data_IF_902080778588
#
_entry.id   IF_902080778588
#
_cell.length_a   1.000
_cell.length_b   1.000
_cell.length_c   1.000
_cell.angle_alpha   90.00
_cell.angle_beta   90.00
_cell.angle_gamma   90.00
#
_symmetry.space_group_name_H-M   'P 1'
#
loop_
_entity.id
_entity.type
_entity.pdbx_description
1 polymer ?
#
# COMPACT_ATOMS: atom_id res chain seq x y z
N UNK A 1 -46.11 10.66 -13.07
CA UNK A 1 -45.43 10.65 -11.87
C UNK A 1 -44.29 11.43 -12.18
N UNK A 2 -44.42 12.82 -12.45
CA UNK A 2 -43.19 13.35 -12.83
C UNK A 2 -41.70 13.19 -11.41
N UNK A 3 -40.71 12.54 -11.85
CA UNK A 3 -39.63 12.76 -11.11
C UNK A 3 -38.77 13.95 -11.31
N UNK A 4 -38.99 14.49 -9.67
CA UNK A 4 -37.99 15.90 -9.48
C UNK A 4 -36.90 16.06 -9.94
N UNK A 5 -36.85 16.55 -10.77
CA UNK A 5 -35.06 16.60 -10.93
C UNK A 5 -34.58 17.30 -9.55
N UNK A 6 -33.25 16.86 -9.15
CA UNK A 6 -32.53 16.83 -8.23
C UNK A 6 -31.54 17.91 -8.46
N UNK A 7 -31.38 18.57 -7.42
CA UNK A 7 -30.11 20.13 -7.43
C UNK A 7 -29.07 19.46 -7.78
N UNK A 8 -28.73 18.34 -7.27
CA UNK A 8 -26.98 17.72 -7.89
C UNK A 8 -27.33 17.80 -9.48
N UNK A 9 -28.11 17.15 -10.05
CA UNK A 9 -28.48 17.20 -11.48
C UNK A 9 -28.34 18.75 -12.48
N UNK A 10 -29.03 19.42 -11.61
CA UNK A 10 -29.19 21.26 -12.04
C UNK A 10 -27.52 21.66 -11.83
N UNK A 11 -27.32 21.08 -10.78
CA UNK A 11 -25.82 22.16 -10.95
C UNK A 11 -24.58 21.54 -12.00
N UNK A 12 -24.88 20.46 -12.11
CA UNK A 12 -23.94 19.40 -13.17
C UNK A 12 -24.41 20.03 -14.64
N UNK A 13 -26.02 20.47 -14.34
CA UNK A 13 -26.20 21.03 -15.81
C UNK A 13 -25.23 22.26 -16.22
N UNK A 14 -25.57 22.87 -15.24
CA UNK A 14 -24.88 24.28 -15.26
C UNK A 14 -23.87 24.48 -15.26
N UNK A 15 -22.99 23.73 -14.74
CA UNK A 15 -21.20 23.35 -14.99
C UNK A 15 -21.03 22.88 -16.42
N UNK A 16 -21.74 22.31 -16.60
CA UNK A 16 -21.91 21.37 -18.37
C UNK A 16 -20.72 20.38 -17.89
N UNK A 17 -21.08 19.42 -17.00
CA UNK A 17 -20.84 18.32 -16.02
C UNK A 17 -21.97 16.78 -16.81
N UNK A 18 -22.74 17.26 -17.07
CA UNK A 18 -23.70 16.53 -17.62
C UNK A 18 -23.76 15.63 -19.25
N UNK A 19 -23.79 14.37 -19.01
CA UNK A 19 -23.95 13.40 -20.34
C UNK A 19 -24.73 13.92 -21.63
N UNK A 20 -24.03 13.87 -22.77
CA UNK A 20 -24.99 14.50 -23.85
C UNK A 20 -26.28 14.42 -23.59
N UNK A 21 -26.88 13.04 -23.62
CA UNK A 21 -28.02 12.35 -23.86
C UNK A 21 -29.06 13.22 -22.67
N UNK A 22 -28.56 13.18 -21.46
CA UNK A 22 -29.29 13.39 -20.18
C UNK A 22 -28.97 15.00 -20.58
N UNK A 23 -28.45 15.93 -21.02
CA UNK A 23 -28.80 17.16 -21.41
C UNK A 23 -29.44 17.62 -22.18
N UNK A 24 -29.92 16.75 -23.49
CA UNK A 24 -30.74 17.11 -24.59
C UNK A 24 -32.03 16.58 -23.83
N UNK A 25 -32.05 15.41 -22.95
CA UNK A 25 -33.74 15.12 -22.34
C UNK A 25 -34.02 16.37 -21.06
N UNK A 26 -32.88 16.83 -20.71
CA UNK A 26 -33.21 17.96 -19.47
C UNK A 26 -33.37 19.28 -20.37
N UNK A 27 -32.69 19.75 -21.31
CA UNK A 27 -33.76 20.93 -22.06
C UNK A 27 -34.83 20.28 -22.85
N UNK A 28 -34.95 19.52 -23.27
CA UNK A 28 -36.03 18.84 -23.75
C UNK A 28 -37.51 19.30 -22.74
N UNK A 29 -36.39 18.91 -21.28
CA UNK A 29 -37.72 19.09 -20.27
C UNK A 29 -38.30 20.26 -20.14
N UNK A 30 -37.38 21.23 -20.06
CA UNK A 30 -37.25 22.44 -19.78
C UNK A 30 -37.90 23.46 -20.72
N UNK A 31 -38.84 22.72 -21.88
CA UNK A 31 -39.26 23.60 -22.84
C UNK A 31 -40.92 23.42 -22.49
N UNK A 32 -41.20 22.41 -21.39
CA UNK A 32 -42.50 22.02 -21.57
C UNK A 32 -42.67 22.43 -19.60
N UNK A 33 -41.65 22.34 -18.68
CA UNK A 33 -41.80 22.66 -17.40
C UNK A 33 -41.06 23.92 -17.32
N UNK A 34 -42.17 25.09 -16.69
CA UNK A 34 -41.49 26.40 -16.10
C UNK A 34 -41.34 26.36 -15.35
N UNK A 35 -41.37 25.66 -13.88
CA UNK A 35 -40.96 25.67 -12.63
C UNK A 35 -39.14 24.85 -12.72
N UNK A 36 -38.70 24.33 -13.45
CA UNK A 36 -37.45 23.72 -13.66
C UNK A 36 -36.53 24.31 -14.46
N UNK A 37 -37.40 25.58 -15.53
CA UNK A 37 -36.36 26.60 -16.24
C UNK A 37 -36.29 27.79 -15.31
N UNK A 38 -36.69 27.88 -14.68
CA UNK A 38 -37.08 29.13 -13.26
C UNK A 38 -35.77 28.94 -12.11
N UNK A 39 -35.90 27.07 -11.80
CA UNK A 39 -34.69 26.53 -11.05
C UNK A 39 -33.09 27.10 -11.60
N UNK A 40 -32.85 26.32 -12.68
CA UNK A 40 -31.76 26.55 -13.92
C UNK A 40 -31.49 27.78 -13.71
N UNK A 41 -32.45 29.18 -14.41
CA UNK A 41 -31.98 30.23 -14.04
C UNK A 41 -31.13 30.95 -12.87
N UNK A 42 -32.11 30.26 -11.98
CA UNK A 42 -31.58 30.94 -10.56
C UNK A 42 -30.27 29.70 -10.08
N UNK A 43 -29.87 29.26 -10.31
CA UNK A 43 -28.34 28.65 -10.36
C UNK A 43 -27.18 29.25 -11.49
N UNK A 44 -27.94 29.56 -12.39
CA UNK A 44 -26.92 30.21 -13.60
C UNK A 44 -26.37 31.73 -12.58
N UNK A 45 -27.74 32.00 -12.73
CA UNK A 45 -27.40 34.11 -11.99
C UNK A 45 -26.61 33.70 -10.41
N UNK A 46 -26.69 32.82 -10.25
CA UNK A 46 -25.91 32.95 -8.39
C UNK A 46 -24.39 32.26 -9.00
N UNK A 47 -24.01 31.54 -10.04
CA UNK A 47 -22.73 31.26 -10.61
C UNK A 47 -22.09 32.76 -10.97
N UNK A 48 -22.97 33.18 -11.59
CA UNK A 48 -22.22 34.61 -12.94
C UNK A 48 -22.00 35.66 -11.41
N UNK A 49 -22.72 36.12 -10.40
CA UNK A 49 -22.44 36.81 -9.38
C UNK A 49 -21.46 36.30 -8.62
N UNK A 50 -21.31 35.25 -8.25
CA UNK A 50 -19.76 34.68 -7.57
C UNK A 50 -18.94 35.09 -8.27
N UNK A 51 -18.91 34.60 -9.54
CA UNK A 51 -17.92 35.22 -10.57
C UNK A 51 -17.15 36.58 -10.17
N UNK A 52 -18.29 37.09 -10.71
CA UNK A 52 -18.15 38.46 -10.64
C UNK A 52 -17.55 39.19 -9.44
N UNK A 53 -17.68 38.53 -8.14
CA UNK A 53 -17.56 39.10 -6.78
C UNK A 53 -15.84 38.49 -6.86
N UNK A 54 -15.76 37.83 -7.15
CA UNK A 54 -14.28 36.93 -7.20
C UNK A 54 -13.07 37.49 -8.49
N UNK A 55 -13.81 38.20 -9.41
CA UNK A 55 -12.89 38.56 -11.16
C UNK A 55 -11.74 39.66 -10.37
N UNK A 56 -12.23 40.30 -9.14
CA UNK A 56 -10.68 41.41 -8.24
C UNK A 56 -10.68 40.95 -6.65
N UNK A 57 -10.01 39.96 -6.21
CA UNK A 57 -9.79 39.52 -5.30
C UNK A 57 -9.23 40.43 -4.47
N UNK A 58 -9.80 41.10 -3.28
CA UNK A 58 -9.23 42.42 -2.65
C UNK A 58 -7.99 41.96 -2.44
N UNK A 59 -6.74 42.87 -2.89
CA UNK A 59 -5.28 42.67 -2.79
C UNK A 59 -4.95 42.92 -1.13
N UNK A 60 -4.27 41.29 -0.95
CA UNK A 60 -3.39 41.50 0.53
C UNK A 60 -2.92 42.88 0.82
N UNK A 61 -2.75 43.13 2.04
CA UNK A 61 -2.23 44.38 2.20
C UNK A 61 -0.93 44.29 2.85
N UNK A 62 0.11 44.42 2.02
CA UNK A 62 1.65 44.28 2.36
C UNK A 62 1.77 44.54 3.39
N UNK A 63 2.36 44.13 4.70
CA UNK A 63 2.19 44.18 5.93
C UNK A 63 3.71 44.67 5.40
N UNK A 64 4.24 45.88 5.62
CA UNK A 64 5.58 46.60 5.97
C UNK A 64 5.84 46.08 7.07
N UNK A 65 6.86 44.62 7.10
CA UNK A 65 7.88 44.29 8.20
C UNK A 65 8.74 45.70 8.84
N UNK A 66 8.31 45.91 10.16
CA UNK A 66 9.46 46.53 10.44
C UNK A 66 11.07 46.12 10.35
N UNK A 67 11.98 47.10 10.56
CA UNK A 67 13.89 46.47 10.45
C UNK A 67 13.95 45.40 11.75
N UNK A 68 13.47 46.20 13.10
CA UNK A 68 13.47 45.41 14.47
C UNK A 68 13.15 43.62 14.29
N UNK A 69 12.18 43.10 13.95
CA UNK A 69 11.84 42.22 13.44
C UNK A 69 12.47 41.46 12.67
N UNK A 70 13.24 41.78 12.02
CA UNK A 70 14.54 40.87 11.17
C UNK A 70 15.01 40.64 11.74
N UNK A 71 16.16 41.62 12.71
CA UNK A 71 17.15 41.05 13.41
C UNK A 71 16.75 40.20 14.44
N UNK A 72 15.33 40.05 15.03
CA UNK A 72 15.12 39.04 16.05
C UNK A 72 14.84 37.88 15.38
N UNK A 73 13.86 37.36 14.10
CA UNK A 73 14.15 36.29 13.46
C UNK A 73 15.80 36.21 13.10
N UNK A 74 16.39 36.62 12.74
CA UNK A 74 17.64 36.31 12.29
C UNK A 74 18.30 35.45 13.53
N UNK A 75 18.23 36.65 15.05
CA UNK A 75 19.06 36.08 16.54
C UNK A 75 18.14 34.28 16.76
N UNK A 76 16.69 34.45 16.42
CA UNK A 76 16.07 33.27 16.88
C UNK A 76 16.49 32.11 15.99
N UNK A 77 16.50 32.84 14.44
CA UNK A 77 17.38 31.38 13.58
C UNK A 77 18.69 30.73 13.77
N UNK A 78 19.06 31.67 14.37
CA UNK A 78 20.84 31.52 14.26
C UNK A 78 20.75 30.30 16.23
N UNK A 79 19.85 30.75 17.06
CA UNK A 79 20.38 29.78 17.90
C UNK A 79 19.17 28.30 17.88
N UNK A 80 18.42 28.33 17.04
CA UNK A 80 17.59 26.50 16.46
C UNK A 80 18.61 26.64 15.59
N UNK A 81 19.79 26.99 14.41
CA UNK A 81 20.52 26.10 14.13
C UNK A 81 21.54 25.69 14.87
N UNK A 82 21.66 26.23 16.14
CA UNK A 82 23.17 25.93 16.71
C UNK A 82 22.55 24.44 17.58
N UNK A 83 21.04 24.89 18.16
CA UNK A 83 20.77 23.88 18.41
C UNK A 83 20.64 22.34 17.84
N UNK A 84 20.06 22.31 16.95
CA UNK A 84 19.90 21.32 15.89
C UNK A 84 21.05 21.01 15.20
N UNK A 85 21.85 21.24 15.07
CA UNK A 85 23.66 21.23 15.24
C UNK A 85 24.21 19.93 16.35
N UNK A 86 23.63 20.90 17.07
CA UNK A 86 24.59 20.13 18.85
C UNK A 86 23.80 18.87 18.64
N UNK A 87 22.74 18.88 18.56
CA UNK A 87 21.31 17.42 18.63
C UNK A 87 21.97 16.31 17.31
N UNK A 88 22.32 17.11 16.63
CA UNK A 88 22.91 16.08 15.13
C UNK A 88 24.27 15.53 15.77
N UNK A 89 24.91 16.17 15.90
CA UNK A 89 26.73 15.68 16.64
C UNK A 89 26.79 15.24 17.68
N UNK A 90 25.58 15.39 18.74
CA UNK A 90 25.37 14.46 19.51
C UNK A 90 24.52 12.66 19.09
N UNK A 91 23.92 13.19 18.63
CA UNK A 91 23.24 11.79 17.82
C UNK A 91 24.45 11.48 17.20
N UNK A 92 25.23 11.46 16.45
CA UNK A 92 26.11 11.32 15.25
C UNK A 92 27.08 10.85 16.18
N UNK A 93 27.56 11.04 17.57
CA UNK A 93 28.45 10.16 18.47
C UNK A 93 28.13 8.85 19.51
N UNK A 94 26.45 9.31 19.41
CA UNK A 94 25.95 8.02 19.98
C UNK A 94 25.95 6.92 19.09
N UNK A 95 26.06 7.24 17.98
CA UNK A 95 25.81 6.06 17.09
C UNK A 95 26.83 5.12 17.20
N UNK A 96 28.31 5.68 17.09
CA UNK A 96 29.39 5.36 17.33
C UNK A 96 29.74 4.77 18.52
N UNK A 97 29.16 4.98 19.85
CA UNK A 97 29.07 3.77 20.96
C UNK A 97 27.86 3.03 21.14
N UNK A 98 28.35 1.39 20.92
CA UNK A 98 27.15 0.65 21.36
C UNK A 98 26.02 0.62 21.82
N UNK A 99 24.72 0.78 21.78
CA UNK A 99 23.67 0.70 22.55
C UNK A 99 23.51 -0.64 23.29
N UNK A 100 24.79 -1.31 23.76
CA UNK A 100 24.52 -1.95 25.28
C UNK A 100 24.41 -1.49 26.34
N UNK A 101 22.69 -2.33 26.69
CA UNK A 101 22.24 -1.55 27.85
C UNK A 101 21.70 -0.30 28.25
N UNK A 102 20.47 0.55 27.52
CA UNK A 102 19.88 1.40 28.31
C UNK A 102 18.07 1.30 27.86
N UNK A 103 17.76 0.39 28.05
CA UNK A 103 16.66 0.22 28.62
C UNK A 103 16.03 1.77 29.88
N UNK A 104 15.87 2.47 28.57
CA UNK A 104 14.92 3.56 29.03
C UNK A 104 13.69 4.28 28.38
N UNK A 105 12.90 3.93 29.57
CA UNK A 105 11.61 3.76 29.31
C UNK A 105 11.41 5.72 28.96
N UNK A 106 11.03 5.90 27.79
CA UNK A 106 10.69 7.09 26.99
C UNK A 106 9.03 6.62 26.78
N UNK A 107 8.34 7.02 28.04
CA UNK A 107 7.04 7.30 27.85
C UNK A 107 6.48 8.40 26.22
N UNK A 108 6.70 7.57 25.31
CA UNK A 108 6.51 8.45 23.83
C UNK A 108 4.44 7.66 24.14
N UNK A 109 4.15 8.65 24.66
CA UNK A 109 2.65 8.43 24.18
C UNK A 109 1.85 8.79 22.92
N UNK A 110 1.91 7.64 21.86
CA UNK A 110 1.30 8.54 20.32
C UNK A 110 0.06 8.66 20.92
N UNK A 111 -0.47 9.46 19.66
CA UNK A 111 -2.00 10.27 20.18
C UNK A 111 -3.19 9.25 19.99
N UNK A 112 -3.85 9.04 20.84
CA UNK A 112 -5.32 8.03 20.58
C UNK A 112 -5.41 7.85 18.81
N UNK A 113 -5.68 6.38 18.82
CA UNK A 113 -6.05 5.37 17.19
C UNK A 113 -5.59 4.32 17.41
N UNK A 114 -4.92 3.69 18.48
CA UNK A 114 -5.07 2.19 18.25
C UNK A 114 -6.64 1.72 17.25
N UNK A 115 -6.45 1.19 15.92
CA UNK A 115 -7.22 0.38 15.21
C UNK A 115 -6.72 -0.75 15.81
N UNK A 116 -7.44 -1.69 16.57
CA UNK A 116 -7.06 -2.96 16.74
C UNK A 116 -6.91 -3.78 16.07
N UNK A 117 -6.87 -3.21 14.59
CA UNK A 117 -6.60 -4.13 13.23
C UNK A 117 -4.88 -3.81 12.47
N UNK A 118 -4.26 -3.15 13.54
CA UNK A 118 -2.67 -2.33 13.18
C UNK A 118 -1.67 -2.75 14.45
N UNK A 119 -1.71 -3.69 14.62
CA UNK A 119 -0.41 -4.27 15.32
C UNK A 119 0.60 -4.49 14.42
N UNK A 120 1.66 -3.69 15.38
CA UNK A 120 3.05 -3.08 14.80
C UNK A 120 3.84 -4.93 15.29
N UNK A 121 4.18 -5.52 13.92
CA UNK A 121 4.86 -6.41 14.09
C UNK A 121 6.80 -6.52 14.39
N UNK A 122 7.15 -6.40 16.10
CA UNK A 122 8.57 -6.38 16.17
C UNK A 122 9.05 -7.14 15.78
N UNK A 123 10.59 -6.74 15.34
CA UNK A 123 11.23 -7.12 14.56
C UNK A 123 12.40 -7.87 15.92
N UNK A 124 12.73 -8.73 15.81
CA UNK A 124 13.84 -8.17 17.70
C UNK A 124 14.73 -9.01 16.64
N UNK A 125 14.83 -9.72 15.28
CA UNK A 125 16.35 -9.96 15.13
C UNK A 125 16.59 -9.53 13.90
N UNK A 126 17.74 -8.93 13.91
CA UNK A 126 18.40 -8.40 11.83
C UNK A 126 17.99 -9.52 11.04
N UNK A 127 17.31 -9.05 9.91
CA UNK A 127 17.48 -9.87 8.87
C UNK A 127 18.50 -11.18 8.36
N UNK A 128 17.99 -12.40 8.51
CA UNK A 128 19.12 -13.16 8.47
C UNK A 128 19.25 -13.20 6.68
N UNK A 129 20.66 -12.78 5.95
CA UNK A 129 20.48 -12.74 4.62
C UNK A 129 20.77 -14.50 4.09
N UNK A 130 20.56 -15.20 5.33
CA UNK A 130 20.80 -16.56 4.60
C UNK A 130 18.99 -17.30 4.46
N UNK A 131 17.83 -16.12 5.27
CA UNK A 131 17.04 -16.71 5.03
C UNK A 131 15.72 -16.03 4.68
N UNK A 132 15.32 -16.28 3.30
CA UNK A 132 14.60 -16.05 2.06
C UNK A 132 13.13 -16.23 2.19
N UNK A 133 12.02 -15.34 2.20
CA UNK A 133 10.69 -15.82 1.68
C UNK A 133 10.41 -15.32 0.84
N UNK A 134 9.70 -16.08 -0.41
CA UNK A 134 9.13 -15.37 -1.62
C UNK A 134 7.42 -15.80 -1.57
N UNK A 135 7.15 -14.35 -1.86
CA UNK A 135 5.43 -14.54 -1.75
C UNK A 135 5.26 -14.36 -3.08
N UNK A 136 4.16 -15.34 -3.42
CA UNK A 136 3.58 -15.20 -4.95
C UNK A 136 1.79 -15.06 -4.81
N UNK A 137 1.32 -14.34 -5.46
CA UNK A 137 -0.01 -13.96 -5.33
C UNK A 137 -1.10 -14.17 -7.03
N UNK A 138 0.24 -14.03 -7.59
CA UNK A 138 -0.83 -14.52 -9.10
C UNK A 138 -0.29 -15.48 -9.84
N UNK A 139 -1.37 -15.29 -10.77
CA UNK A 139 -1.05 -17.19 -11.95
C UNK A 139 -0.54 -16.70 -12.73
N UNK A 140 -0.24 -15.17 -13.07
CA UNK A 140 0.39 -14.81 -14.59
C UNK A 140 1.57 -15.78 -14.53
N UNK A 141 1.67 -16.37 -16.47
CA UNK A 141 2.87 -17.27 -16.23
C UNK A 141 4.30 -16.54 -16.17
N UNK A 142 4.26 -15.44 -16.47
CA UNK A 142 5.41 -14.20 -16.13
C UNK A 142 5.81 -14.56 -14.89
N UNK A 143 5.26 -14.08 -13.86
CA UNK A 143 4.71 -14.17 -12.35
C UNK A 143 5.43 -15.00 -12.05
N UNK A 144 4.71 -16.38 -12.48
CA UNK A 144 5.20 -17.82 -11.65
C UNK A 144 6.45 -18.25 -12.41
N UNK A 145 7.11 -17.83 -13.50
CA UNK A 145 8.42 -17.89 -14.00
C UNK A 145 9.40 -17.60 -13.30
N UNK A 146 9.33 -15.72 -12.88
CA UNK A 146 10.23 -15.08 -12.06
C UNK A 146 9.95 -15.71 -11.03
N UNK A 147 8.99 -15.90 -10.03
CA UNK A 147 9.49 -16.41 -8.45
C UNK A 147 10.27 -17.87 -8.69
N UNK A 148 10.51 -18.89 -10.01
CA UNK A 148 11.42 -19.97 -10.14
C UNK A 148 12.72 -19.50 -9.91
N UNK A 149 12.62 -18.96 -10.98
CA UNK A 149 14.28 -18.10 -11.86
C UNK A 149 14.53 -17.84 -10.34
N UNK A 150 14.18 -17.20 -9.66
CA UNK A 150 14.47 -16.39 -8.30
C UNK A 150 14.79 -16.96 -7.11
N UNK A 151 14.47 -18.06 -6.98
CA UNK A 151 14.38 -18.91 -6.32
C UNK A 151 15.63 -19.96 -6.26
N UNK A 152 15.66 -20.51 -8.17
CA UNK A 152 16.94 -20.70 -8.62
C UNK A 152 18.37 -20.31 -8.35
N UNK A 153 17.94 -18.97 -8.87
CA UNK A 153 19.43 -17.76 -8.33
C UNK A 153 19.62 -18.19 -7.01
N UNK A 154 18.78 -17.46 -6.75
CA UNK A 154 19.33 -17.35 -4.72
C UNK A 154 19.73 -18.92 -4.30
N UNK A 155 19.21 -19.50 -4.44
CA UNK A 155 19.65 -21.22 -3.83
C UNK A 155 21.30 -21.57 -5.14
N UNK A 156 21.31 -21.93 -5.73
CA UNK A 156 22.50 -21.93 -6.78
C UNK A 156 23.81 -20.41 -6.34
N UNK A 157 23.14 -19.19 -5.96
CA UNK A 157 24.32 -18.30 -5.54
C UNK A 157 24.64 -18.68 -4.12
N UNK A 158 23.93 -19.24 -3.31
CA UNK A 158 23.88 -19.96 -2.01
C UNK A 158 24.81 -20.94 -2.25
N UNK A 159 25.02 -21.62 -2.84
CA UNK A 159 25.60 -23.25 -3.34
C UNK A 159 26.97 -22.84 -3.89
N UNK A 160 27.20 -22.18 -4.81
CA UNK A 160 28.77 -21.88 -4.99
C UNK A 160 29.30 -20.89 -4.12
N UNK A 161 28.62 -20.24 -2.80
CA UNK A 161 29.81 -19.11 -1.82
C UNK A 161 29.15 -20.01 -0.54
N UNK A 162 29.21 -21.44 -0.82
CA UNK A 162 29.00 -22.15 0.04
C UNK A 162 28.59 -21.85 1.51
N UNK A 163 27.23 -21.42 1.50
CA UNK A 163 26.06 -20.56 2.35
C UNK A 163 24.75 -21.59 2.80
N UNK A 164 24.50 -22.18 3.79
CA UNK A 164 23.62 -22.83 3.57
C UNK A 164 22.03 -21.59 4.14
N UNK A 165 21.76 -21.65 3.07
CA UNK A 165 20.27 -21.19 2.59
C UNK A 165 19.26 -21.49 3.18
N UNK A 166 18.10 -20.91 3.78
CA UNK A 166 16.80 -21.51 3.78
C UNK A 166 15.87 -20.79 3.20
N UNK A 167 14.89 -21.47 1.65
CA UNK A 167 14.44 -20.69 0.79
C UNK A 167 12.64 -21.34 0.79
N UNK A 168 11.96 -20.15 1.44
CA UNK A 168 10.32 -20.53 1.00
C UNK A 168 9.53 -19.59 0.31
N UNK A 169 9.42 -20.59 -0.35
CA UNK A 169 7.95 -19.56 -1.42
C UNK A 169 6.65 -20.25 -0.74
N UNK A 170 6.36 -19.18 -0.71
CA UNK A 170 4.76 -19.42 -0.14
C UNK A 170 3.69 -18.43 -1.77
N UNK A 171 2.59 -18.88 -1.72
CA UNK A 171 1.17 -19.09 -2.67
C UNK A 171 0.43 -19.00 -1.95
N UNK A 172 -0.44 -17.68 -2.51
CA UNK A 172 -1.96 -17.33 -2.40
C UNK A 172 -2.52 -17.02 -3.01
N UNK A 173 -3.89 -17.13 -2.95
CA UNK A 173 -4.49 -16.06 -3.98
C UNK A 173 -4.81 -17.28 -5.19
N UNK A 174 -4.51 -16.14 -6.47
CA UNK A 174 -4.39 -16.67 -7.80
C UNK A 174 -2.96 -17.88 -7.93
N UNK A 175 -2.02 -17.26 -7.45
CA UNK A 175 -0.75 -17.87 -6.92
C UNK A 175 -0.30 -19.17 -6.26
N UNK A 176 -1.52 -19.90 -6.10
CA UNK A 176 -1.94 -21.20 -5.57
C UNK A 176 -2.02 -22.08 -6.70
N UNK A 177 -2.44 -21.40 -7.85
CA UNK A 177 -1.97 -22.02 -9.06
C UNK A 177 -0.73 -23.15 -9.27
N UNK A 178 0.25 -22.18 -9.03
CA UNK A 178 1.95 -22.88 -8.96
C UNK A 178 2.12 -24.14 -8.28
N UNK A 179 0.83 -23.89 -7.53
CA UNK A 179 1.30 -25.79 -6.13
C UNK A 179 0.19 -26.61 -6.27
N UNK A 180 -1.36 -26.50 -7.17
CA UNK A 180 -2.11 -27.09 -7.87
C UNK A 180 -1.28 -27.99 -8.01
N UNK A 181 -1.71 -29.36 -8.20
CA UNK A 181 -1.10 -30.74 -9.11
C UNK A 181 -1.88 -30.68 -10.57
N UNK A 182 -3.27 -30.48 -10.50
CA UNK A 182 -3.56 -30.58 -11.85
C UNK A 182 -4.05 -28.79 -12.80
N UNK A 183 -3.48 -28.12 -12.15
CA UNK A 183 -3.49 -26.74 -12.80
C UNK A 183 -2.06 -26.44 -13.20
N UNK A 184 -0.90 -26.43 -12.38
CA UNK A 184 0.79 -26.12 -12.37
C UNK A 184 1.27 -26.50 -13.21
N UNK A 185 1.26 -25.39 -14.24
CA UNK A 185 2.52 -25.47 -15.29
C UNK A 185 3.65 -26.38 -15.19
N UNK A 186 4.26 -25.68 -14.16
CA UNK A 186 5.99 -26.11 -13.83
C UNK A 186 6.12 -27.16 -12.74
N UNK A 187 4.68 -28.32 -12.71
CA UNK A 187 5.07 -29.68 -11.55
C UNK A 187 5.96 -29.94 -11.61
N UNK A 188 6.85 -30.63 -12.82
CA UNK A 188 8.10 -30.95 -12.65
C UNK A 188 9.57 -30.39 -12.66
N UNK A 189 9.23 -28.79 -13.04
CA UNK A 189 10.25 -27.78 -12.14
C UNK A 189 10.15 -27.80 -10.91
N UNK A 190 9.21 -27.88 -10.31
CA UNK A 190 9.02 -27.59 -8.56
C UNK A 190 9.70 -29.34 -8.72
N UNK A 191 9.21 -30.19 -9.01
CA UNK A 191 9.65 -31.51 -8.50
C UNK A 191 11.51 -31.76 -8.42
N UNK A 192 11.84 -30.87 -9.47
CA UNK A 192 13.15 -31.62 -9.50
C UNK A 192 14.03 -30.61 -8.55
N UNK A 193 13.72 -29.18 -8.45
CA UNK A 193 13.81 -28.02 -7.41
C UNK A 193 13.69 -29.07 -6.24
N UNK A 194 13.19 -29.28 -5.78
CA UNK A 194 12.53 -29.97 -4.19
C UNK A 194 13.68 -31.29 -4.34
N UNK A 195 14.19 -31.54 -5.05
CA UNK A 195 15.00 -33.23 -5.41
C UNK A 195 16.61 -32.42 -4.88
N UNK A 196 16.66 -31.40 -5.90
CA UNK A 196 18.31 -30.84 -5.40
C UNK A 196 18.55 -30.06 -4.07
N UNK A 197 16.98 -29.36 -3.95
CA UNK A 197 17.32 -27.84 -2.88
C UNK A 197 16.35 -28.97 -1.95
N UNK A 198 16.95 -29.73 -0.80
CA UNK A 198 16.52 -30.03 0.93
C UNK A 198 16.10 -28.83 1.48
N UNK A 199 16.61 -27.79 1.31
CA UNK A 199 16.20 -26.64 1.83
C UNK A 199 15.29 -25.79 1.48
N UNK A 200 14.54 -25.85 0.52
CA UNK A 200 13.80 -25.11 -0.04
C UNK A 200 12.36 -25.61 0.16
N UNK A 201 11.73 -24.91 0.78
CA UNK A 201 10.25 -25.05 1.30
C UNK A 201 9.05 -24.41 0.57
N UNK A 202 7.72 -25.02 0.00
CA UNK A 202 6.81 -24.71 -0.25
C UNK A 202 5.31 -24.81 0.14
N UNK A 203 4.76 -23.00 0.42
CA UNK A 203 3.98 -23.13 1.50
C UNK A 203 2.51 -22.26 0.70
N UNK A 204 1.54 -23.41 1.04
CA UNK A 204 0.04 -22.70 -0.03
C UNK A 204 -0.63 -22.29 1.38
N UNK A 205 -1.05 -21.38 0.56
CA UNK A 205 -2.14 -20.83 1.70
C UNK A 205 -3.39 -21.00 2.09
N UNK A 206 -3.68 -21.93 3.46
CA UNK A 206 -5.09 -22.62 3.53
C UNK A 206 -6.09 -22.16 3.58
N UNK A 207 -6.21 -20.61 4.18
CA UNK A 207 -7.46 -20.02 3.87
C UNK A 207 -7.65 -20.20 1.53
N UNK A 208 -6.96 -20.08 1.01
CA UNK A 208 -6.76 -20.06 -0.21
C UNK A 208 -7.71 -20.91 -0.72
N UNK A 209 -7.16 -22.24 0.27
CA UNK A 209 -7.52 -23.48 -0.71
C UNK A 209 -8.82 -23.40 -0.29
N UNK A 210 -9.51 -23.48 1.08
CA UNK A 210 -10.31 -22.98 1.93
C UNK A 210 -11.38 -22.53 1.15
N UNK A 211 -11.10 -21.21 0.28
CA UNK A 211 -12.09 -20.80 -0.73
C UNK A 211 -12.57 -21.15 -1.56
N UNK A 212 -11.42 -21.71 -3.10
CA UNK A 212 -11.53 -21.81 -3.99
C UNK A 212 -12.67 -23.86 -3.89
N UNK A 213 -12.13 -24.57 -2.83
CA UNK A 213 -13.26 -25.81 -2.17
C UNK A 213 -14.79 -25.01 -2.20
N UNK A 214 -14.76 -23.92 -1.29
CA UNK A 214 -16.08 -23.40 -1.49
C UNK A 214 -17.06 -22.89 -2.56
N UNK A 215 -15.74 -22.65 -3.28
CA UNK A 215 -16.18 -22.19 -4.77
C UNK A 215 -16.37 -23.56 -5.72
N UNK A 216 -16.54 -24.74 -5.25
CA UNK A 216 -16.56 -26.21 -5.84
C UNK A 216 -15.76 -26.68 -6.45
N UNK A 217 -14.10 -26.13 -6.38
CA UNK A 217 -13.16 -26.40 -7.48
C UNK A 217 -12.23 -27.26 -6.24
N UNK A 218 -12.29 -28.11 -7.06
CA UNK A 218 -11.08 -29.55 -6.21
C UNK A 218 -9.69 -28.99 -6.02
N UNK A 219 -9.24 -29.14 -5.11
CA UNK A 219 -7.78 -28.49 -4.76
C UNK A 219 -7.16 -29.73 -4.30
N UNK A 220 -6.05 -29.94 -5.25
CA UNK A 220 -5.09 -30.82 -4.96
C UNK A 220 -3.85 -30.62 -4.85
N UNK A 221 -2.79 -30.30 -4.08
CA UNK A 221 -1.53 -29.97 -3.93
C UNK A 221 -0.54 -31.25 -4.54
N UNK A 222 0.86 -30.60 -5.10
CA UNK A 222 1.33 -30.98 -5.17
C UNK A 222 2.60 -31.41 -3.93
N UNK A 223 2.91 -32.78 -4.17
CA UNK A 223 3.54 -33.27 -2.59
C UNK A 223 4.90 -32.94 -2.15
N UNK A 224 5.48 -31.63 -2.73
CA UNK A 224 5.94 -31.19 -2.39
C UNK A 224 5.52 -29.77 -1.31
N UNK A 225 4.43 -29.46 -1.79
CA UNK A 225 3.68 -28.21 -1.36
C UNK A 225 3.07 -28.77 0.70
N UNK A 226 3.65 -28.39 1.12
CA UNK A 226 2.55 -28.19 2.47
C UNK A 226 1.49 -26.74 2.93
N UNK A 227 0.40 -26.72 3.62
CA UNK A 227 -0.06 -25.80 3.82
C UNK A 227 -0.07 -25.16 5.03
N UNK A 228 -0.05 -23.57 5.10
CA UNK A 228 0.22 -22.43 6.25
C UNK A 228 -1.66 -22.12 6.52
N UNK A 229 -2.17 -22.15 7.91
CA UNK A 229 -3.57 -21.66 7.93
C UNK A 229 -3.69 -20.49 6.85
N UNK A 230 -3.16 -19.52 7.18
CA UNK A 230 -2.64 -17.76 6.18
C UNK A 230 -1.60 -17.44 5.96
N UNK A 231 -1.59 -17.02 4.18
CA UNK A 231 -0.67 -15.97 4.00
C UNK A 231 0.01 -15.68 5.05
N UNK A 232 -0.94 -14.09 5.24
CA UNK A 232 -0.08 -12.95 6.03
C UNK A 232 0.16 -13.52 7.62
N UNK A 233 -0.70 -14.84 8.00
CA UNK A 233 0.09 -15.50 9.47
C UNK A 233 1.59 -15.70 9.26
N UNK A 234 2.11 -16.83 8.55
CA UNK A 234 3.21 -16.95 7.60
C UNK A 234 3.84 -16.20 7.28
N UNK A 235 3.93 -15.15 6.84
CA UNK A 235 4.93 -13.92 6.47
C UNK A 235 5.15 -13.15 7.94
N UNK A 236 3.61 -12.98 8.80
CA UNK A 236 4.76 -12.12 9.89
C UNK A 236 4.78 -13.39 10.91
N UNK A 237 5.15 -14.71 10.98
CA UNK A 237 5.68 -15.84 11.70
C UNK A 237 7.53 -15.90 11.44
N UNK A 238 7.33 -15.68 9.74
CA UNK A 238 8.69 -15.79 8.93
C UNK A 238 9.28 -14.56 9.48
N UNK A 239 9.10 -13.32 9.29
CA UNK A 239 9.28 -11.83 9.44
C UNK A 239 10.05 -11.61 11.33
N UNK A 240 9.13 -11.92 12.41
CA UNK A 240 9.54 -12.70 13.75
C UNK A 240 10.82 -13.61 13.96
N UNK A 241 11.02 -14.45 12.89
CA UNK A 241 12.22 -15.17 12.86
C UNK A 241 13.23 -14.63 12.51
N UNK A 242 13.24 -13.56 11.48
CA UNK A 242 14.33 -12.76 11.00
C UNK A 242 14.70 -13.03 9.90
N UNK A 243 13.49 -13.74 8.89
CA UNK A 243 13.28 -14.16 7.74
C UNK A 243 13.32 -13.02 6.69
N UNK A 244 13.88 -12.39 5.54
CA UNK A 244 13.58 -11.64 4.65
C UNK A 244 12.71 -11.89 4.01
N UNK A 245 11.79 -11.00 3.64
CA UNK A 245 10.76 -11.34 2.47
C UNK A 245 10.38 -10.73 1.44
N UNK A 246 10.45 -11.25 0.42
CA UNK A 246 10.17 -11.03 -0.91
C UNK A 246 9.07 -11.24 -1.90
N UNK A 247 8.37 -9.99 -2.52
CA UNK A 247 6.97 -10.12 -3.15
C UNK A 247 8.02 -10.26 -4.59
N UNK A 248 7.14 -11.32 -5.16
CA UNK A 248 7.56 -11.05 -6.59
C UNK A 248 5.90 -10.88 -7.60
#
# INVERSE_FOLDING_TARGET
MNSVVSDETLHAFVDGELDVTEREALTVRMQSDAELARRVCAVRSLRDMVKLAYAEPPRAKSATVPPHSRRMITQRCALGCLVLFAGLAAGWVLRGREITNLAVAIPFSPPVGRDAALQPVSLTHAPDPNRVMLHLDSATPDKMRAVLDEAERLLDAAEQQGRVMQLEILANSQGLTLLRASHSPYADRIARMQQRHANLQWVACGQTIARLTAEGQKVELLPAAHTAPTAIGEIVTRLQQGWTYVRV
#
